data_IF_018687534123
#
_entry.id   IF_018687534123
#
_cell.length_a   1.000
_cell.length_b   1.000
_cell.length_c   1.000
_cell.angle_alpha   90.00
_cell.angle_beta   90.00
_cell.angle_gamma   90.00
#
_symmetry.space_group_name_H-M   'P 1'
#
loop_
_entity.id
_entity.type
_entity.pdbx_description
1 polymer ?
#
# COMPACT_ATOMS: atom_id res chain seq x y z
N UNK A 1 -26.91 2.62 29.21
CA UNK A 1 -25.40 2.40 28.52
C UNK A 1 -25.99 1.96 27.46
N UNK A 2 -26.15 2.58 25.53
CA UNK A 2 -26.44 2.24 24.68
C UNK A 2 -25.81 1.31 24.06
N UNK A 3 -25.86 0.00 23.62
CA UNK A 3 -25.15 -0.89 22.73
C UNK A 3 -25.79 -0.43 21.80
N UNK A 4 -24.89 0.19 21.00
CA UNK A 4 -25.04 0.27 19.32
C UNK A 4 -25.00 -1.26 18.70
N UNK A 5 -26.17 -1.35 18.21
CA UNK A 5 -26.32 -2.59 16.92
C UNK A 5 -25.15 -2.55 16.39
N UNK A 6 -24.18 -3.24 15.91
CA UNK A 6 -23.15 -3.18 15.30
C UNK A 6 -23.68 -4.28 13.66
N UNK A 7 -24.48 -3.11 12.66
CA UNK A 7 -25.43 -3.92 11.91
C UNK A 7 -24.33 -4.81 11.27
N UNK A 8 -24.78 -6.02 11.43
CA UNK A 8 -24.08 -7.46 11.14
C UNK A 8 -24.56 -8.04 9.12
N UNK A 9 -23.50 -7.76 8.64
CA UNK A 9 -23.88 -7.78 7.35
C UNK A 9 -23.11 -8.97 7.09
N UNK A 10 -24.41 -10.26 6.76
CA UNK A 10 -24.66 -11.51 6.43
C UNK A 10 -23.49 -12.08 4.94
N UNK A 11 -22.99 -12.99 4.93
CA UNK A 11 -22.10 -13.50 3.57
C UNK A 11 -23.45 -13.51 2.66
N UNK A 12 -24.71 -13.52 2.71
CA UNK A 12 -25.34 -13.59 1.68
C UNK A 12 -25.80 -12.51 1.12
N UNK A 13 -25.73 -11.19 2.36
CA UNK A 13 -25.96 -9.71 1.93
C UNK A 13 -24.98 -9.01 1.20
N UNK A 14 -23.94 -9.88 1.64
CA UNK A 14 -22.17 -8.93 0.91
C UNK A 14 -22.53 -10.02 -0.36
N UNK A 15 -22.41 -11.12 -0.68
CA UNK A 15 -22.87 -11.80 -2.47
C UNK A 15 -24.18 -10.88 -2.84
N UNK A 16 -25.03 -10.72 -2.36
CA UNK A 16 -25.70 -9.98 -3.10
C UNK A 16 -25.40 -8.22 -3.28
N UNK A 17 -25.03 -7.47 -2.21
CA UNK A 17 -24.35 -6.36 -2.74
C UNK A 17 -23.53 -6.75 -3.74
N UNK A 18 -22.58 -8.01 -4.14
CA UNK A 18 -21.57 -7.58 -5.03
C UNK A 18 -22.27 -7.83 -6.70
N UNK A 19 -23.86 -8.81 -6.42
CA UNK A 19 -24.10 -9.42 -7.49
C UNK A 19 -25.09 -7.73 -8.05
N UNK A 20 -25.28 -7.17 -6.89
CA UNK A 20 -26.21 -5.92 -7.93
C UNK A 20 -25.16 -4.99 -8.50
N UNK A 21 -24.25 -4.77 -6.93
CA UNK A 21 -22.61 -3.24 -7.57
C UNK A 21 -22.78 -4.01 -9.34
N UNK A 22 -22.26 -5.81 -9.63
CA UNK A 22 -21.52 -6.03 -10.95
C UNK A 22 -22.69 -5.76 -11.80
N UNK A 23 -23.69 -5.86 -11.66
CA UNK A 23 -25.29 -5.83 -12.65
C UNK A 23 -25.23 -4.30 -13.08
N UNK A 24 -25.24 -3.20 -11.87
CA UNK A 24 -25.56 -1.54 -12.25
C UNK A 24 -23.95 -1.60 -13.15
N UNK A 25 -22.79 -2.15 -12.86
CA UNK A 25 -21.36 -1.86 -13.61
C UNK A 25 -21.94 -2.22 -15.23
N UNK A 26 -22.44 -3.64 -15.36
CA UNK A 26 -23.04 -4.07 -16.52
C UNK A 26 -23.75 -3.22 -17.20
N UNK A 27 -24.95 -2.16 -16.79
CA UNK A 27 -25.86 -1.38 -17.35
C UNK A 27 -25.71 -0.12 -17.83
N UNK A 28 -23.72 0.16 -17.12
CA UNK A 28 -23.33 1.58 -17.42
C UNK A 28 -23.27 2.60 -16.91
N UNK A 29 -23.54 2.21 -15.72
CA UNK A 29 -23.38 2.70 -13.93
C UNK A 29 -22.43 3.10 -13.79
N UNK A 30 -21.69 4.06 -13.75
CA UNK A 30 -19.89 4.11 -13.05
C UNK A 30 -20.22 3.89 -11.48
N UNK A 31 -20.01 2.71 -10.70
CA UNK A 31 -19.82 2.48 -9.37
C UNK A 31 -18.71 2.49 -9.11
N UNK A 32 -18.18 2.86 -8.08
CA UNK A 32 -16.49 3.47 -7.43
C UNK A 32 -16.20 2.08 -6.85
N UNK A 33 -16.55 0.76 -7.04
CA UNK A 33 -16.32 -0.39 -6.44
C UNK A 33 -15.21 -1.65 -7.16
N UNK A 34 -14.93 -1.13 -8.85
CA UNK A 34 -14.64 -1.88 -9.56
C UNK A 34 -13.33 -0.60 -9.91
N UNK A 35 -12.28 -0.80 -8.91
CA UNK A 35 -11.21 -0.10 -9.33
C UNK A 35 -9.84 -0.71 -10.48
N UNK A 36 -10.52 -0.46 -11.79
CA UNK A 36 -9.89 -0.89 -12.87
C UNK A 36 -8.39 -0.67 -12.77
N UNK A 37 -7.84 -1.07 -12.92
CA UNK A 37 -6.26 -0.36 -13.11
C UNK A 37 -5.98 0.85 -13.48
N UNK A 38 -6.60 0.77 -14.83
CA UNK A 38 -6.62 2.27 -15.55
C UNK A 38 -7.34 3.37 -14.69
N UNK A 39 -8.33 2.82 -13.57
CA UNK A 39 -9.12 3.82 -12.88
C UNK A 39 -7.98 4.22 -11.49
N UNK A 40 -7.46 3.10 -10.61
CA UNK A 40 -6.48 2.81 -9.69
C UNK A 40 -5.46 3.98 -10.41
N UNK A 41 -4.83 3.62 -11.53
CA UNK A 41 -3.64 4.80 -11.89
C UNK A 41 -4.46 6.43 -12.36
N UNK A 42 -5.54 6.40 -12.75
CA UNK A 42 -6.22 8.02 -12.82
C UNK A 42 -6.38 8.54 -11.24
N UNK A 43 -6.70 8.10 -10.24
CA UNK A 43 -6.79 8.22 -8.88
C UNK A 43 -5.63 8.09 -8.06
N UNK A 44 -4.56 7.77 -8.45
CA UNK A 44 -2.78 7.43 -8.11
C UNK A 44 -2.33 9.44 -8.50
N UNK A 45 -2.55 9.04 -9.82
CA UNK A 45 -1.54 10.08 -10.89
C UNK A 45 -1.96 11.65 -10.12
N UNK A 46 -2.83 11.60 -9.70
CA UNK A 46 -2.90 13.76 -9.34
C UNK A 46 -1.79 14.06 -9.34
N UNK A 47 -0.72 13.68 -8.30
CA UNK A 47 0.68 14.54 -8.32
C UNK A 47 1.82 13.73 -9.52
N UNK A 48 1.46 13.38 -10.80
CA UNK A 48 1.86 12.78 -11.49
C UNK A 48 3.07 11.93 -11.49
N UNK A 49 3.26 11.14 -12.33
CA UNK A 49 4.27 10.27 -12.66
C UNK A 49 5.90 10.98 -12.52
N UNK A 50 6.59 10.88 -11.35
CA UNK A 50 8.12 11.18 -11.56
C UNK A 50 9.00 10.41 -12.13
N UNK A 51 9.60 10.46 -13.23
CA UNK A 51 10.31 9.96 -13.82
C UNK A 51 11.26 8.51 -13.63
N UNK A 52 11.36 8.73 -11.94
CA UNK A 52 12.01 8.05 -11.06
C UNK A 52 11.37 6.86 -10.02
N UNK A 53 9.83 6.72 -10.90
CA UNK A 53 9.24 5.58 -10.23
C UNK A 53 8.83 4.33 -11.23
N UNK A 54 8.86 3.40 -10.18
CA UNK A 54 8.87 1.98 -11.33
C UNK A 54 7.37 1.52 -10.15
N UNK A 55 6.67 0.46 -11.19
CA UNK A 55 5.91 -0.62 -10.38
C UNK A 55 6.66 -1.33 -9.20
N UNK A 56 6.03 -1.69 -8.32
CA UNK A 56 6.94 -2.67 -7.11
C UNK A 56 5.97 -4.02 -6.68
N UNK A 57 6.14 -5.26 -7.31
CA UNK A 57 5.39 -6.18 -6.58
C UNK A 57 5.80 -7.22 -5.78
N UNK A 58 6.67 -6.77 -5.16
CA UNK A 58 7.74 -7.92 -3.96
C UNK A 58 6.67 -8.41 -2.91
N UNK A 59 5.26 -8.62 -3.33
CA UNK A 59 4.48 -9.27 -2.13
C UNK A 59 5.21 -10.44 -1.63
N UNK A 60 4.78 -10.70 0.14
CA UNK A 60 5.46 -11.90 0.63
C UNK A 60 4.19 -12.85 1.17
N UNK A 61 4.59 -14.06 1.16
CA UNK A 61 3.45 -14.75 1.31
C UNK A 61 3.07 -14.46 3.27
N UNK A 62 2.29 -14.27 3.80
CA UNK A 62 2.01 -14.06 5.22
C UNK A 62 1.29 -15.80 5.60
N UNK A 63 1.76 -16.69 6.68
CA UNK A 63 0.71 -17.60 6.96
C UNK A 63 -0.41 -17.09 7.57
N UNK A 64 -1.67 -18.15 7.12
CA UNK A 64 -2.65 -18.25 7.53
C UNK A 64 -3.21 -17.29 8.97
N UNK A 65 -3.79 -16.56 8.91
CA UNK A 65 -4.30 -16.25 10.25
C UNK A 65 -5.77 -16.54 10.18
N UNK A 66 -6.40 -17.59 11.31
CA UNK A 66 -7.57 -17.90 11.53
C UNK A 66 -8.16 -16.90 12.17
N UNK A 67 -9.12 -16.17 11.16
CA UNK A 67 -9.58 -14.57 11.59
C UNK A 67 -11.18 -15.61 11.55
N UNK A 68 -11.86 -14.96 13.06
CA UNK A 68 -12.85 -15.18 13.54
C UNK A 68 -14.02 -14.84 12.61
N UNK A 69 -13.82 -13.70 11.44
CA UNK A 69 -14.84 -13.24 10.83
C UNK A 69 -14.56 -13.91 9.33
N UNK A 70 -14.06 -15.29 9.04
CA UNK A 70 -13.90 -15.70 8.12
C UNK A 70 -15.00 -16.82 7.83
N UNK A 71 -16.02 -17.35 9.05
CA UNK A 71 -17.17 -17.96 9.14
C UNK A 71 -18.22 -17.09 8.36
N UNK A 72 -17.73 -15.57 8.58
CA UNK A 72 -18.77 -14.35 8.43
C UNK A 72 -18.61 -13.54 7.15
N UNK A 73 -17.81 -13.44 7.14
CA UNK A 73 -17.46 -13.32 5.76
C UNK A 73 -16.40 -14.25 4.63
N UNK A 74 -16.77 -13.58 3.26
CA UNK A 74 -15.61 -14.34 2.37
C UNK A 74 -14.44 -13.22 2.20
N UNK A 75 -13.66 -14.21 2.75
CA UNK A 75 -11.89 -13.24 2.63
C UNK A 75 -11.48 -12.74 1.44
N UNK A 76 -10.89 -11.72 1.18
CA UNK A 76 -10.15 -11.27 -0.01
C UNK A 76 -8.85 -10.36 0.29
N UNK A 77 -8.54 -11.01 -1.12
CA UNK A 77 -6.85 -9.85 -1.00
C UNK A 77 -7.42 -8.25 -1.88
N UNK A 78 -6.97 -7.54 -0.82
CA UNK A 78 -7.18 -5.76 -1.00
C UNK A 78 -5.90 -5.84 -2.48
N UNK A 79 -6.74 -4.87 -3.15
CA UNK A 79 -5.72 -4.61 -4.92
C UNK A 79 -4.85 -3.35 -4.34
N UNK A 80 -3.95 -3.61 -4.92
CA UNK A 80 -2.81 -2.58 -4.88
C UNK A 80 -2.23 -2.08 -5.96
N UNK A 81 -1.50 -0.56 -5.82
CA UNK A 81 -0.75 -0.16 -6.81
C UNK A 81 0.65 0.65 -5.75
N UNK A 82 1.42 -0.11 -5.86
CA UNK A 82 2.69 0.25 -5.27
C UNK A 82 3.76 0.82 -6.51
N UNK A 83 4.06 1.76 -5.89
CA UNK A 83 5.69 2.30 -6.41
C UNK A 83 6.83 2.28 -5.80
N UNK A 84 8.35 1.72 -6.43
CA UNK A 84 9.05 2.38 -5.91
C UNK A 84 9.93 3.53 -6.45
N UNK A 85 10.65 4.46 -5.64
CA UNK A 85 11.60 5.49 -5.81
C UNK A 85 12.57 5.19 -6.18
N UNK A 86 13.47 4.95 -6.64
CA UNK A 86 15.21 5.03 -7.51
C UNK A 86 15.69 6.05 -7.79
N UNK A 87 16.99 6.18 -7.16
CA UNK A 87 17.51 7.46 -8.15
C UNK A 87 19.26 7.21 -7.15
N UNK A 88 20.20 7.62 -8.07
CA UNK A 88 21.15 8.05 -7.58
C UNK A 88 21.72 8.03 -6.23
N UNK A 89 22.93 7.64 -5.52
CA UNK A 89 23.19 8.60 -4.37
C UNK A 89 24.68 8.69 -4.49
N UNK A 90 24.80 9.99 -4.89
CA UNK A 90 26.41 10.64 -5.03
C UNK A 90 26.81 10.99 -3.71
N UNK A 91 27.13 9.58 -3.11
CA UNK A 91 28.22 9.99 -1.72
C UNK A 91 29.77 9.72 -2.23
N UNK A 92 30.80 10.30 -1.31
CA UNK A 92 32.31 11.13 -1.67
C UNK A 92 32.85 9.15 -2.50
N UNK A 93 32.25 8.45 -1.93
CA UNK A 93 32.83 6.95 -3.15
C UNK A 93 32.32 7.23 -4.71
N UNK A 94 31.05 7.47 -4.28
CA UNK A 94 30.56 7.42 -5.80
C UNK A 94 30.83 8.38 -6.84
N UNK A 95 31.22 9.70 -5.97
CA UNK A 95 31.58 10.89 -6.95
C UNK A 95 33.41 10.47 -7.33
N UNK A 96 34.07 9.52 -6.53
CA UNK A 96 35.40 9.21 -7.20
C UNK A 96 35.46 8.24 -8.55
N UNK A 97 34.38 7.29 -8.58
CA UNK A 97 34.54 6.02 -9.59
C UNK A 97 32.70 6.24 -10.46
N UNK A 98 32.34 6.98 -10.61
CA UNK A 98 31.34 7.41 -11.84
C UNK A 98 31.12 8.94 -11.97
N UNK A 99 30.67 9.16 -13.16
CA UNK A 99 30.71 10.27 -13.55
C UNK A 99 28.95 10.58 -13.87
N UNK A 100 28.77 11.96 -15.04
CA UNK A 100 27.42 12.20 -14.91
C UNK A 100 27.08 11.41 -16.17
N UNK A 101 28.44 10.48 -17.24
CA UNK A 101 27.91 9.98 -17.98
C UNK A 101 27.65 8.45 -18.06
N UNK A 102 28.20 8.16 -16.67
CA UNK A 102 28.35 6.54 -16.36
C UNK A 102 27.85 7.03 -14.68
N UNK A 103 26.20 6.83 -14.30
CA UNK A 103 26.15 7.37 -13.17
C UNK A 103 26.08 6.38 -12.03
N UNK A 104 26.10 6.18 -10.72
CA UNK A 104 26.33 4.70 -9.88
C UNK A 104 25.11 3.84 -10.26
N UNK A 105 24.99 2.90 -9.97
CA UNK A 105 24.17 2.20 -10.01
C UNK A 105 22.63 2.69 -8.71
N UNK A 106 21.29 2.65 -9.39
CA UNK A 106 20.23 3.40 -9.15
C UNK A 106 20.33 2.40 -7.39
N UNK A 107 19.44 3.53 -6.56
CA UNK A 107 19.29 2.72 -5.17
C UNK A 107 18.21 3.11 -5.07
N UNK A 108 17.47 2.07 -3.89
CA UNK A 108 15.96 2.39 -3.42
C UNK A 108 15.66 3.71 -2.76
N UNK A 109 15.40 4.72 -2.62
CA UNK A 109 15.44 5.76 -2.01
C UNK A 109 13.65 6.02 -1.44
N UNK A 110 12.98 5.29 -1.80
CA UNK A 110 11.73 5.43 -1.26
C UNK A 110 10.30 4.27 -1.73
N UNK A 111 9.25 4.27 -1.29
CA UNK A 111 8.23 3.70 -1.30
C UNK A 111 6.88 4.49 -1.37
N UNK A 112 6.06 4.52 -2.66
CA UNK A 112 4.68 4.72 -2.50
C UNK A 112 4.03 3.61 -2.75
N UNK A 113 3.17 3.44 -1.71
CA UNK A 113 1.80 2.30 -1.28
C UNK A 113 0.52 2.82 -1.55
N UNK A 114 -0.50 2.24 -2.38
CA UNK A 114 -2.23 2.58 -2.63
C UNK A 114 -2.66 1.64 -2.35
N UNK A 115 -3.37 1.10 -1.50
CA UNK A 115 -4.03 0.32 -1.18
C UNK A 115 -5.34 -0.05 -1.07
N UNK A 116 -6.11 -0.31 -1.89
CA UNK A 116 -7.86 -0.11 -2.02
C UNK A 116 -8.42 -1.29 -1.43
N UNK A 117 -9.42 -0.80 -0.60
CA UNK A 117 -10.46 -1.71 0.52
C UNK A 117 -11.29 -0.71 -0.14
N UNK A 118 -12.35 -1.22 -1.28
CA UNK A 118 -13.51 -0.19 -1.79
C UNK A 118 -15.02 -1.28 -0.80
N UNK A 119 -14.44 -2.31 -0.47
CA UNK A 119 -15.52 -3.55 0.09
C UNK A 119 -15.51 -3.25 1.72
N UNK A 120 -14.99 -2.30 2.62
CA UNK A 120 -14.33 -2.35 3.93
C UNK A 120 -15.97 -2.29 4.34
N UNK A 121 -16.33 -3.22 5.11
CA UNK A 121 -17.25 -3.59 6.24
C UNK A 121 -17.58 -2.24 7.09
N UNK A 122 -16.45 -1.95 8.02
CA UNK A 122 -16.67 -0.95 8.87
C UNK A 122 -15.36 0.23 8.49
N UNK A 123 -16.21 1.59 7.21
CA UNK A 123 -15.41 2.37 7.31
C UNK A 123 -15.37 3.20 8.33
N UNK A 124 -15.44 2.82 9.41
CA UNK A 124 -14.23 3.56 10.73
C UNK A 124 -13.62 2.93 11.56
N UNK A 125 -13.31 1.86 11.36
CA UNK A 125 -11.93 1.46 11.47
C UNK A 125 -10.92 1.62 10.36
N UNK A 126 -9.68 2.76 10.81
CA UNK A 126 -8.99 2.98 9.31
C UNK A 126 -7.70 1.41 9.43
N UNK A 127 -7.68 0.57 7.90
CA UNK A 127 -6.45 -0.05 7.83
C UNK A 127 -5.23 0.49 8.56
N UNK A 128 -4.53 -0.35 8.90
CA UNK A 128 -3.43 -0.08 9.80
C UNK A 128 -1.98 -0.75 9.04
N UNK A 129 -0.82 -0.63 9.75
CA UNK A 129 0.62 -1.24 9.13
C UNK A 129 1.09 -1.53 10.47
N UNK A 130 1.88 -2.23 9.98
CA UNK A 130 3.58 -2.86 10.94
C UNK A 130 4.59 -3.32 10.00
N UNK A 131 5.85 -3.31 10.77
CA UNK A 131 6.73 -3.07 9.87
C UNK A 131 7.67 -3.82 10.86
N UNK A 132 8.36 -5.50 10.37
CA UNK A 132 8.79 -5.92 11.25
C UNK A 132 10.21 -6.26 10.40
N UNK A 133 11.77 -6.24 11.23
CA UNK A 133 12.71 -6.46 10.46
C UNK A 133 12.41 -7.85 9.82
N UNK A 134 13.29 -8.38 8.93
CA UNK A 134 13.56 -10.02 8.70
C UNK A 134 14.59 -10.04 9.19
N UNK A 135 14.41 -11.69 9.83
CA UNK A 135 15.23 -12.40 10.70
C UNK A 135 16.61 -12.72 9.71
N UNK A 136 17.07 -13.20 8.80
CA UNK A 136 17.63 -13.57 7.43
C UNK A 136 18.23 -12.34 7.30
N UNK A 137 17.83 -11.19 6.91
CA UNK A 137 18.78 -9.79 6.39
C UNK A 137 18.14 -8.75 7.13
N UNK A 138 18.83 -8.05 7.99
CA UNK A 138 18.79 -6.96 8.54
C UNK A 138 18.90 -5.64 7.28
N UNK A 139 19.16 -5.85 6.76
CA UNK A 139 18.91 -4.53 5.50
C UNK A 139 17.45 -4.68 4.72
N UNK A 140 16.55 -6.04 5.44
CA UNK A 140 15.01 -5.65 4.86
C UNK A 140 14.10 -5.90 5.62
N UNK A 141 12.92 -5.27 5.62
CA UNK A 141 12.02 -5.45 6.88
C UNK A 141 10.72 -5.95 5.90
N UNK A 142 9.67 -6.26 6.69
CA UNK A 142 8.86 -6.64 6.49
C UNK A 142 6.90 -5.99 6.56
N UNK A 143 6.73 -5.24 5.50
CA UNK A 143 5.79 -3.80 5.66
C UNK A 143 4.34 -4.48 5.42
N UNK A 144 3.43 -4.77 7.00
CA UNK A 144 2.61 -5.65 6.62
C UNK A 144 1.47 -4.54 6.60
N UNK A 145 0.56 -4.94 5.88
CA UNK A 145 -0.76 -4.05 5.78
C UNK A 145 -2.16 -4.81 6.35
N UNK A 146 -2.82 -4.11 7.88
CA UNK A 146 -3.71 -4.69 8.23
C UNK A 146 -5.43 -4.09 7.81
N UNK A 147 -6.02 -4.56 6.82
CA UNK A 147 -7.14 -4.05 6.37
C UNK A 147 -8.38 -4.41 7.42
N UNK A 148 -8.64 -5.17 7.93
CA UNK A 148 -9.88 -5.43 8.46
C UNK A 148 -10.96 -6.47 7.79
N UNK A 149 -11.33 -6.73 8.16
CA UNK A 149 -12.93 -7.93 7.43
C UNK A 149 -13.42 -6.93 6.66
N UNK A 150 -13.60 -7.11 5.09
CA UNK A 150 -13.46 -8.88 4.57
C UNK A 150 -11.87 -8.56 3.96
N UNK A 151 -11.08 -8.12 4.39
CA UNK A 151 -9.36 -7.91 4.15
C UNK A 151 -8.38 -8.93 4.36
N UNK A 152 -7.93 -9.79 3.58
CA UNK A 152 -6.83 -10.12 4.71
C UNK A 152 -5.37 -9.58 4.33
N UNK A 153 -4.56 -9.74 5.26
CA UNK A 153 -3.34 -9.00 5.00
C UNK A 153 -2.42 -8.87 4.53
N UNK A 154 -2.05 -7.97 3.83
CA UNK A 154 -0.79 -8.06 2.73
C UNK A 154 0.37 -7.76 3.03
N UNK A 155 1.97 -8.38 3.19
CA UNK A 155 2.85 -8.12 3.16
C UNK A 155 4.08 -8.02 1.82
N UNK A 156 4.59 -6.93 2.31
CA UNK A 156 5.64 -6.91 1.16
C UNK A 156 7.19 -6.52 1.45
N UNK A 157 8.08 -7.25 1.18
CA UNK A 157 9.86 -6.85 1.42
C UNK A 157 10.24 -5.96 0.83
N UNK A 158 10.75 -4.70 1.70
CA UNK A 158 10.86 -3.47 1.72
C UNK A 158 12.35 -3.22 2.40
N UNK A 159 12.84 -2.43 1.72
CA UNK A 159 14.46 -2.23 2.57
C UNK A 159 14.16 -1.20 4.04
N UNK A 160 15.22 -1.89 4.59
CA UNK A 160 15.00 -1.40 6.04
C UNK A 160 15.93 -0.28 6.22
N UNK A 161 15.59 0.84 6.20
CA UNK A 161 16.19 1.95 6.68
C UNK A 161 15.51 3.13 7.08
N UNK A 162 15.64 4.10 7.50
CA UNK A 162 14.67 5.27 8.55
C UNK A 162 14.19 5.97 8.02
N UNK A 163 12.73 6.54 8.01
CA UNK A 163 12.15 6.82 7.29
C UNK A 163 12.03 8.37 7.16
N UNK A 164 12.19 9.12 6.73
CA UNK A 164 11.57 10.77 6.69
C UNK A 164 10.10 10.88 6.43
N UNK A 165 9.62 11.67 7.71
CA UNK A 165 8.38 11.44 8.33
C UNK A 165 8.33 13.40 7.95
N UNK A 166 8.64 13.94 7.11
CA UNK A 166 8.24 15.06 6.41
C UNK A 166 7.93 15.62 5.63
N UNK A 167 6.62 16.27 5.97
CA UNK A 167 5.86 16.14 4.33
C UNK A 167 6.16 17.10 3.47
N UNK A 168 7.43 17.65 3.39
CA UNK A 168 7.97 18.67 3.02
C UNK A 168 8.59 17.54 1.85
N UNK A 169 8.90 16.72 2.22
CA UNK A 169 9.68 15.50 1.30
C UNK A 169 8.54 14.30 0.47
N UNK A 170 7.33 14.49 1.24
CA UNK A 170 6.45 13.46 -0.04
C UNK A 170 5.58 12.52 1.12
N UNK A 171 6.18 12.95 2.64
CA UNK A 171 5.42 12.01 3.33
C UNK A 171 4.09 11.77 3.27
N UNK A 172 3.48 10.65 3.33
CA UNK A 172 2.35 10.53 3.10
C UNK A 172 1.92 9.67 4.45
N UNK A 173 0.58 9.53 4.77
CA UNK A 173 0.02 8.27 5.45
C UNK A 173 -1.64 8.57 6.21
N UNK A 174 -2.10 8.22 5.31
CA UNK A 174 -3.71 8.38 5.04
C UNK A 174 -4.53 7.75 4.86
N UNK A 175 -5.92 7.88 5.29
CA UNK A 175 -7.04 7.07 4.23
C UNK A 175 -8.35 7.89 4.28
N UNK A 176 -8.48 7.46 2.76
CA UNK A 176 -9.43 8.41 2.34
C UNK A 176 -9.88 7.71 0.86
N UNK A 177 -11.34 7.97 0.85
CA UNK A 177 -11.63 6.99 -0.52
C UNK A 177 -11.66 5.47 -0.84
N UNK A 178 -12.05 4.66 0.64
CA UNK A 178 -11.55 3.80 0.64
C UNK A 178 -9.82 3.44 0.00
N UNK A 179 -9.17 4.16 -0.15
CA UNK A 179 -7.29 4.17 -0.26
C UNK A 179 -6.28 4.36 0.93
N UNK A 180 -5.81 3.33 1.31
CA UNK A 180 -4.51 3.62 1.99
C UNK A 180 -3.55 4.41 1.59
N UNK A 181 -2.94 5.09 1.37
CA UNK A 181 -2.29 5.83 0.85
C UNK A 181 -1.12 5.64 2.00
N UNK A 182 0.46 5.03 1.99
CA UNK A 182 1.56 5.70 2.60
C UNK A 182 2.51 5.17 1.94
N UNK A 183 2.83 6.59 1.85
CA UNK A 183 4.44 7.14 1.17
C UNK A 183 5.57 7.74 2.04
N UNK A 184 6.60 7.37 1.56
CA UNK A 184 7.64 7.72 2.21
C UNK A 184 9.07 7.67 1.72
N UNK A 185 9.81 8.78 1.98
CA UNK A 185 11.40 8.40 0.90
C UNK A 185 12.15 8.05 2.67
N UNK A 186 13.52 7.50 2.39
CA UNK A 186 14.28 6.94 3.03
C UNK A 186 15.17 8.09 3.55
N UNK A 187 15.57 8.52 5.05
CA UNK A 187 16.68 9.59 5.31
C UNK A 187 17.64 9.27 4.42
N UNK A 188 18.45 10.73 4.00
CA UNK A 188 19.80 10.51 3.64
C UNK A 188 20.66 10.98 4.79
N UNK A 189 21.78 9.96 4.83
CA UNK A 189 22.18 9.64 5.95
C UNK A 189 23.44 10.97 5.43
N UNK A 190 23.64 11.92 5.47
CA UNK A 190 25.20 12.81 5.27
C UNK A 190 25.79 12.63 6.39
N UNK A 191 27.32 11.84 6.51
CA UNK A 191 27.98 12.06 6.92
C UNK A 191 28.93 13.09 7.47
N UNK A 192 28.60 13.29 8.29
CA UNK A 192 29.34 14.70 9.06
C UNK A 192 30.70 13.95 9.30
N UNK A 193 32.08 14.76 9.29
CA UNK A 193 33.12 14.56 9.60
C UNK A 193 33.70 15.03 11.00
#
# INVERSE_FOLDING_TARGET
>A
MDFSEEHVVTAEEDSAKRVANRERVLSGETLVSDYSEIEMQRKVDTDGIATEEYNFNSEVTIEHQDLLWKEKYRPRKPRFLNRVHTGFEWNKYNQTHYDTDNPPPKIVQGYKFNIFFPDLIDKRKTPTYSLKPCQDNKDFAILRFHGGPPYEDIAFKIVNREWEYSWKHGFKSQFNNNILQLWFRFKRNRYRR
#
